data_IF_967721387810
#
_entry.id   IF_967721387810
#
_cell.length_a   1.000
_cell.length_b   1.000
_cell.length_c   1.000
_cell.angle_alpha   90.00
_cell.angle_beta   90.00
_cell.angle_gamma   90.00
#
_symmetry.space_group_name_H-M   'P 1'
#
loop_
_entity.id
_entity.type
_entity.pdbx_description
1 polymer ?
#
# COMPACT_ATOMS: atom_id res chain seq x y z
N UNK A 1 -10.56 -3.86 -41.77
CA UNK A 1 -10.94 -5.31 -41.02
C UNK A 1 -10.07 -5.48 -40.17
N UNK A 2 -10.57 -5.58 -38.84
CA UNK A 2 -9.40 -5.93 -38.07
C UNK A 2 -9.36 -7.35 -37.95
N UNK A 3 -8.20 -8.28 -37.82
CA UNK A 3 -8.30 -9.29 -37.52
C UNK A 3 -9.11 -9.50 -35.91
N UNK A 4 -9.90 -10.75 -36.00
CA UNK A 4 -9.87 -11.66 -35.45
C UNK A 4 -8.76 -12.29 -34.81
N UNK A 5 -8.29 -12.05 -33.08
CA UNK A 5 -7.22 -12.65 -33.09
C UNK A 5 -7.94 -13.57 -32.16
N UNK A 6 -7.59 -14.95 -32.73
CA UNK A 6 -8.13 -16.30 -32.25
C UNK A 6 -7.60 -16.28 -30.42
N UNK A 7 -8.86 -15.32 -29.70
CA UNK A 7 -8.43 -15.41 -28.44
C UNK A 7 -8.05 -17.25 -27.40
N UNK A 8 -7.36 -17.07 -27.02
CA UNK A 8 -7.18 -18.16 -26.25
C UNK A 8 -8.52 -18.78 -25.48
N UNK A 9 -9.15 -19.73 -25.37
CA UNK A 9 -10.15 -20.77 -25.00
C UNK A 9 -10.08 -20.31 -23.77
N UNK A 10 -11.49 -19.68 -22.71
CA UNK A 10 -11.39 -19.27 -21.38
C UNK A 10 -11.02 -20.40 -20.88
N UNK A 11 -10.14 -19.86 -19.77
CA UNK A 11 -10.02 -20.93 -18.52
C UNK A 11 -11.24 -21.62 -17.88
N UNK A 12 -11.57 -22.18 -17.45
CA UNK A 12 -12.77 -22.92 -16.96
C UNK A 12 -12.44 -23.95 -15.72
N UNK A 13 -11.24 -24.76 -15.31
CA UNK A 13 -10.87 -25.44 -14.30
C UNK A 13 -11.42 -24.94 -12.66
N UNK A 14 -12.33 -25.06 -11.88
CA UNK A 14 -12.95 -24.85 -10.97
C UNK A 14 -11.85 -24.84 -10.04
N UNK A 15 -10.97 -26.15 -10.14
CA UNK A 15 -9.92 -26.82 -9.01
C UNK A 15 -8.37 -26.21 -9.45
N UNK A 16 -8.20 -25.45 -10.30
CA UNK A 16 -7.03 -24.38 -10.90
C UNK A 16 -7.78 -22.94 -9.94
N UNK A 17 -8.61 -22.60 -10.43
CA UNK A 17 -8.86 -21.34 -9.87
C UNK A 17 -8.70 -21.58 -8.12
N UNK A 18 -9.08 -22.46 -7.48
CA UNK A 18 -9.14 -22.78 -5.87
C UNK A 18 -7.85 -22.81 -5.89
N UNK A 19 -6.37 -23.59 -6.94
CA UNK A 19 -4.74 -23.60 -6.59
C UNK A 19 -5.01 -22.14 -6.75
N UNK A 20 -5.30 -21.24 -7.74
CA UNK A 20 -4.67 -20.02 -7.82
C UNK A 20 -4.62 -18.99 -6.70
N UNK A 21 -5.67 -19.15 -5.93
CA UNK A 21 -6.41 -18.36 -4.86
C UNK A 21 -5.56 -18.63 -3.27
N UNK A 22 -5.15 -19.87 -3.35
CA UNK A 22 -4.37 -20.70 -2.62
C UNK A 22 -3.15 -19.97 -2.70
N UNK A 23 -2.22 -20.03 -3.79
CA UNK A 23 -1.00 -19.82 -4.28
C UNK A 23 -0.83 -18.26 -4.14
N UNK A 24 -1.91 -17.20 -4.29
CA UNK A 24 -2.10 -16.05 -4.05
C UNK A 24 -1.80 -15.54 -2.21
N UNK A 25 -2.43 -16.24 -1.53
CA UNK A 25 -2.54 -16.06 -0.36
C UNK A 25 -1.05 -16.74 0.22
N UNK A 26 -0.71 -17.60 -0.04
CA UNK A 26 0.85 -17.82 0.30
C UNK A 26 1.72 -16.85 0.27
N UNK A 27 1.54 -16.45 -1.30
CA UNK A 27 2.71 -15.32 -1.72
C UNK A 27 2.80 -14.31 -0.80
N UNK A 28 1.44 -13.27 -0.92
CA UNK A 28 1.34 -12.11 -0.20
C UNK A 28 0.48 -11.70 1.07
N UNK A 29 -0.37 -13.02 0.95
CA UNK A 29 -1.46 -12.91 1.98
C UNK A 29 -2.57 -12.57 1.61
N UNK A 30 -2.86 -11.46 0.69
CA UNK A 30 -4.34 -11.82 -0.07
C UNK A 30 -5.15 -12.52 -0.11
N UNK A 31 -6.17 -12.97 0.99
CA UNK A 31 -7.36 -13.55 0.77
C UNK A 31 -8.24 -13.24 0.07
N UNK A 32 -8.36 -14.38 -1.68
CA UNK A 32 -9.52 -13.92 -2.33
C UNK A 32 -10.87 -14.52 -2.39
N UNK A 33 -10.96 -15.23 -1.20
CA UNK A 33 -11.74 -16.36 -1.66
C UNK A 33 -13.15 -16.10 -1.38
N UNK A 34 -13.99 -14.75 -0.45
CA UNK A 34 -14.58 -13.91 -0.79
C UNK A 34 -14.68 -12.98 -1.88
N UNK A 35 -14.08 -12.69 -2.97
CA UNK A 35 -13.97 -11.61 -4.00
C UNK A 35 -13.74 -12.44 -5.53
N UNK A 36 -13.85 -14.19 -5.12
CA UNK A 36 -13.31 -15.05 -6.28
C UNK A 36 -14.34 -14.77 -7.29
N UNK A 37 -15.53 -14.42 -6.88
CA UNK A 37 -16.08 -14.53 -8.51
C UNK A 37 -15.64 -12.80 -9.19
N UNK A 38 -15.56 -12.38 -8.68
CA UNK A 38 -15.30 -10.40 -8.97
C UNK A 38 -14.04 -10.47 -9.86
N UNK A 39 -12.80 -11.73 -9.32
CA UNK A 39 -11.78 -11.56 -9.68
C UNK A 39 -11.63 -12.51 -10.63
N UNK A 40 -12.59 -13.54 -10.89
CA UNK A 40 -12.68 -14.44 -12.67
C UNK A 40 -12.48 -13.45 -13.72
N UNK A 41 -13.61 -13.15 -13.61
CA UNK A 41 -14.01 -12.50 -15.16
C UNK A 41 -12.65 -11.78 -15.68
N UNK A 42 -11.61 -10.92 -14.56
CA UNK A 42 -10.22 -10.59 -14.52
C UNK A 42 -9.26 -11.66 -15.05
N UNK A 43 -9.22 -12.56 -14.43
CA UNK A 43 -8.10 -13.96 -14.87
C UNK A 43 -8.80 -14.24 -15.99
N UNK A 44 -10.06 -14.64 -16.63
CA UNK A 44 -9.84 -15.08 -17.61
C UNK A 44 -9.33 -14.20 -18.85
N UNK A 45 -10.26 -12.75 -18.66
CA UNK A 45 -9.24 -11.65 -19.92
C UNK A 45 -7.78 -11.87 -20.00
N UNK A 46 -7.41 -12.47 -18.45
CA UNK A 46 -5.37 -11.73 -18.72
C UNK A 46 -5.02 -13.59 -19.23
N UNK A 47 -6.00 -14.38 -18.92
CA UNK A 47 -5.28 -15.60 -19.31
C UNK A 47 -5.12 -15.34 -20.93
N UNK A 48 -6.65 -15.22 -21.31
CA UNK A 48 -6.88 -15.50 -23.09
C UNK A 48 -5.74 -14.35 -23.30
N UNK A 49 -5.64 -13.22 -23.21
CA UNK A 49 -4.57 -12.54 -23.86
C UNK A 49 -2.91 -12.61 -23.43
N UNK A 50 -2.97 -13.64 -22.55
CA UNK A 50 -1.59 -14.39 -22.32
C UNK A 50 -1.29 -15.77 -23.05
N UNK A 51 -2.64 -16.07 -23.39
CA UNK A 51 -2.31 -17.70 -24.12
C UNK A 51 -2.37 -19.01 -23.15
N UNK A 52 -2.93 -18.75 -21.86
CA UNK A 52 -3.12 -19.48 -20.69
C UNK A 52 -4.21 -20.25 -20.67
N UNK A 53 -4.48 -21.89 -21.24
CA UNK A 53 -5.15 -22.53 -21.06
C UNK A 53 -6.10 -22.58 -20.30
N UNK A 54 -5.67 -22.73 -18.82
CA UNK A 54 -6.28 -22.80 -17.58
C UNK A 54 -5.62 -22.09 -16.25
N UNK A 55 -6.55 -22.08 -15.44
CA UNK A 55 -6.35 -21.61 -13.73
C UNK A 55 -4.52 -22.20 -13.48
N UNK A 56 -4.91 -23.62 -13.44
CA UNK A 56 -3.78 -24.80 -13.01
C UNK A 56 -2.72 -24.01 -13.91
N UNK A 57 -2.76 -23.57 -15.21
CA UNK A 57 -1.18 -23.39 -16.02
C UNK A 57 -0.86 -21.80 -15.45
N UNK A 58 -1.99 -20.87 -15.32
CA UNK A 58 -1.63 -20.11 -14.57
C UNK A 58 -0.81 -19.76 -13.34
N UNK A 59 -1.69 -20.58 -12.13
CA UNK A 59 -0.92 -20.96 -10.63
C UNK A 59 0.44 -21.24 -11.06
N UNK A 60 1.16 -22.26 -11.56
CA UNK A 60 2.02 -22.84 -12.03
C UNK A 60 3.11 -21.70 -12.60
N UNK A 61 2.51 -21.13 -13.52
CA UNK A 61 3.63 -20.17 -14.35
C UNK A 61 3.67 -18.62 -13.14
N UNK A 62 2.77 -17.93 -12.54
CA UNK A 62 2.71 -17.04 -10.90
C UNK A 62 3.88 -17.81 -10.41
N UNK A 63 4.01 -19.33 -9.81
CA UNK A 63 5.32 -19.65 -9.11
C UNK A 63 6.79 -19.43 -9.52
N UNK A 64 6.97 -19.48 -10.95
CA UNK A 64 8.11 -19.97 -11.29
C UNK A 64 8.76 -18.16 -12.60
N UNK A 65 7.76 -17.84 -12.70
CA UNK A 65 7.80 -16.31 -13.75
C UNK A 65 7.32 -15.29 -13.00
N UNK A 66 8.58 -14.67 -12.38
CA UNK A 66 8.36 -13.04 -11.36
C UNK A 66 7.58 -12.71 -12.35
N UNK A 67 7.53 -12.49 -13.58
CA UNK A 67 7.19 -11.10 -14.50
C UNK A 67 5.42 -11.17 -14.62
N UNK A 68 5.20 -12.08 -14.92
CA UNK A 68 3.87 -13.25 -15.04
C UNK A 68 2.82 -12.79 -13.19
N UNK A 69 3.81 -13.20 -12.26
CA UNK A 69 3.53 -12.60 -10.95
C UNK A 69 3.45 -11.18 -10.58
N UNK A 70 4.24 -10.38 -10.83
CA UNK A 70 3.95 -8.82 -10.88
C UNK A 70 2.87 -8.57 -11.50
N UNK A 71 2.51 -9.05 -12.43
CA UNK A 71 1.22 -8.72 -13.56
C UNK A 71 0.20 -9.08 -12.82
N UNK A 72 -0.16 -10.35 -12.58
CA UNK A 72 -1.09 -10.59 -11.05
C UNK A 72 -1.26 -9.94 -10.35
N UNK A 73 -0.31 -9.56 -9.51
CA UNK A 73 -0.22 -8.97 -7.98
C UNK A 73 -1.23 -7.45 -8.45
N UNK A 74 -0.87 -7.46 -9.66
CA UNK A 74 -0.95 -5.45 -9.97
C UNK A 74 -2.47 -5.91 -10.35
N UNK A 75 -2.74 -6.75 -11.41
CA UNK A 75 -4.28 -7.18 -11.16
C UNK A 75 -5.27 -7.45 -10.34
N UNK A 76 -4.87 -8.42 -9.11
CA UNK A 76 -5.55 -8.54 -8.07
C UNK A 76 -5.73 -7.64 -6.70
N UNK A 77 -4.45 -6.42 -6.69
CA UNK A 77 -4.78 -5.77 -5.48
C UNK A 77 -5.39 -4.43 -5.96
N UNK A 78 -6.38 -3.73 -4.74
CA UNK A 78 -7.12 -2.85 -4.70
C UNK A 78 -6.42 -1.58 -3.94
N UNK A 79 -6.31 -0.32 -4.76
CA UNK A 79 -5.58 1.02 -5.11
C UNK A 79 -6.11 2.00 -4.54
N UNK A 80 -7.22 1.68 -3.64
CA UNK A 80 -7.75 2.35 -3.49
C UNK A 80 -7.11 3.78 -2.52
N UNK A 81 -7.32 4.84 -2.76
CA UNK A 81 -6.46 6.21 -1.72
C UNK A 81 -6.86 7.33 -2.23
N UNK A 82 -6.53 8.34 -1.68
CA UNK A 82 -6.66 9.55 -1.62
C UNK A 82 -5.98 10.95 -0.56
N UNK A 83 -5.52 11.65 -0.95
CA UNK A 83 -4.81 12.70 -0.12
C UNK A 83 -5.76 12.93 1.18
N UNK A 84 -5.10 13.32 2.63
CA UNK A 84 -5.30 13.68 3.46
C UNK A 84 -6.68 12.46 4.05
N UNK A 85 -6.56 11.32 3.41
CA UNK A 85 -7.48 10.17 4.29
C UNK A 85 -7.09 9.61 5.34
N UNK A 86 -8.73 10.03 6.11
CA UNK A 86 -8.30 9.92 7.84
C UNK A 86 -7.20 10.56 8.72
N UNK A 87 -7.28 12.08 8.03
CA UNK A 87 -6.75 13.38 8.36
C UNK A 87 -5.97 13.58 10.07
N UNK A 88 -7.04 13.24 10.40
CA UNK A 88 -6.83 13.43 12.29
C UNK A 88 -5.79 12.22 12.51
N UNK A 89 -5.75 11.52 12.07
CA UNK A 89 -4.16 9.88 12.51
C UNK A 89 -3.19 10.71 11.85
N UNK A 90 -3.29 10.95 11.18
CA UNK A 90 -1.71 11.81 9.78
C UNK A 90 -1.47 12.75 10.83
N UNK A 91 -2.33 13.99 11.15
CA UNK A 91 -1.79 14.91 12.22
C UNK A 91 -1.43 14.35 13.23
N UNK A 92 -2.30 13.66 13.66
CA UNK A 92 -1.19 12.69 15.50
C UNK A 92 -0.08 12.81 15.25
N UNK A 93 0.28 12.01 13.83
CA UNK A 93 1.33 11.43 13.50
C UNK A 93 2.52 12.13 13.28
N UNK A 94 2.21 13.72 12.92
CA UNK A 94 3.13 14.44 12.34
C UNK A 94 3.58 15.82 13.54
N UNK A 95 2.61 15.38 14.90
CA UNK A 95 2.07 16.48 16.00
C UNK A 95 3.26 15.33 16.98
N UNK A 96 3.23 14.14 17.02
CA UNK A 96 4.01 13.37 17.82
C UNK A 96 5.49 13.19 16.70
N UNK A 97 5.35 13.67 15.54
CA UNK A 97 7.01 13.43 15.02
C UNK A 97 7.80 14.66 15.10
N UNK A 98 6.73 16.27 15.59
CA UNK A 98 7.16 17.43 15.47
C UNK A 98 7.68 17.71 17.20
N UNK A 99 6.83 16.77 18.34
CA UNK A 99 6.96 17.88 19.47
C UNK A 99 8.63 16.52 20.21
N UNK A 100 8.38 14.74 19.50
CA UNK A 100 9.06 13.52 20.49
C UNK A 100 9.92 13.14 19.93
N UNK A 101 10.45 13.75 18.59
CA UNK A 101 11.80 13.30 17.82
C UNK A 101 12.70 14.10 17.40
N UNK A 102 13.72 13.98 17.09
CA UNK A 102 14.35 14.97 16.56
C UNK A 102 14.59 13.91 14.74
N UNK A 103 14.72 12.94 14.31
CA UNK A 103 14.57 12.59 13.46
C UNK A 103 13.79 11.84 13.56
N UNK A 104 13.05 11.61 12.04
CA UNK A 104 11.91 10.73 12.00
C UNK A 104 11.80 10.24 10.61
N UNK A 105 11.97 9.09 10.85
CA UNK A 105 11.69 7.82 9.56
C UNK A 105 10.20 7.02 9.82
N UNK A 106 9.45 7.40 8.62
CA UNK A 106 8.12 7.21 8.32
C UNK A 106 7.95 5.77 7.25
N UNK A 107 7.10 4.81 7.68
CA UNK A 107 6.77 3.70 6.66
C UNK A 107 5.57 3.73 6.63
N UNK A 108 4.89 3.81 4.74
CA UNK A 108 3.93 3.84 4.50
C UNK A 108 3.80 2.25 3.39
N UNK A 109 3.16 1.34 4.18
CA UNK A 109 3.14 -0.09 4.01
C UNK A 109 1.73 -0.57 4.53
N UNK A 110 0.87 -0.81 2.93
CA UNK A 110 0.89 -0.13 1.15
C UNK A 110 0.95 1.48 1.52
N UNK A 111 1.54 1.97 0.49
CA UNK A 111 1.75 3.04 -0.19
C UNK A 111 0.60 3.48 -0.93
N UNK A 112 0.13 2.36 -1.61
CA UNK A 112 -0.62 2.57 -3.07
C UNK A 112 -0.31 3.50 -3.70
N UNK A 113 -0.64 4.12 -5.12
CA UNK A 113 -0.47 5.61 -5.53
C UNK A 113 0.16 6.71 -4.70
N UNK A 114 0.83 6.66 -3.57
CA UNK A 114 1.80 7.53 -2.95
C UNK A 114 1.04 8.56 -2.07
N UNK A 115 -0.19 9.08 -2.06
CA UNK A 115 -1.51 9.98 -1.73
C UNK A 115 -1.14 10.19 0.02
N UNK A 116 -0.83 9.19 0.24
CA UNK A 116 -0.83 9.02 1.84
C UNK A 116 0.53 9.52 2.36
N UNK A 117 1.65 9.28 1.33
CA UNK A 117 3.14 9.69 1.67
C UNK A 117 3.20 11.03 1.56
N UNK A 118 2.77 11.15 -0.02
CA UNK A 118 2.65 12.74 0.02
C UNK A 118 2.21 13.75 1.23
N UNK A 119 0.55 13.04 1.92
CA UNK A 119 0.18 13.71 2.53
C UNK A 119 0.82 13.78 3.69
N UNK A 120 1.83 13.02 4.26
CA UNK A 120 2.53 13.01 5.49
C UNK A 120 3.56 14.26 5.15
N UNK A 121 4.34 14.34 3.81
CA UNK A 121 5.17 15.39 3.80
C UNK A 121 4.18 16.39 3.47
N UNK A 122 3.51 17.21 2.58
CA UNK A 122 2.56 18.13 2.90
C UNK A 122 2.30 18.68 4.40
N UNK A 123 1.67 17.83 5.42
CA UNK A 123 1.37 17.72 6.82
C UNK A 123 2.73 18.32 7.78
N UNK A 124 3.84 17.44 6.81
CA UNK A 124 5.03 18.41 7.89
C UNK A 124 5.27 19.68 7.57
N UNK A 125 5.45 20.02 6.41
CA UNK A 125 5.75 21.31 5.85
C UNK A 125 4.86 22.28 6.33
N UNK A 126 3.47 22.11 5.94
CA UNK A 126 2.48 22.92 6.81
C UNK A 126 2.47 23.31 8.25
N UNK A 127 3.07 22.26 9.15
CA UNK A 127 3.17 22.13 10.29
C UNK A 127 4.31 22.63 10.92
N UNK A 128 5.09 23.29 9.98
CA UNK A 128 6.60 23.91 10.28
C UNK A 128 7.46 22.68 11.16
N UNK A 129 7.51 21.72 10.52
CA UNK A 129 8.64 20.08 10.46
C UNK A 129 9.34 20.64 9.87
N UNK A 130 10.46 20.48 10.58
CA UNK A 130 11.92 20.36 8.89
C UNK A 130 12.00 19.50 8.19
N UNK A 131 11.77 19.88 6.84
CA UNK A 131 11.57 18.40 6.02
C UNK A 131 12.68 17.88 6.33
N UNK A 132 14.09 18.27 6.20
CA UNK A 132 15.32 17.47 6.28
C UNK A 132 15.26 16.53 7.28
N UNK A 133 14.75 16.84 8.65
CA UNK A 133 14.28 15.56 9.48
C UNK A 133 13.51 14.47 9.23
N UNK A 134 12.79 14.81 8.63
CA UNK A 134 11.73 13.81 7.93
C UNK A 134 12.26 12.33 6.52
N UNK A 135 12.36 11.64 6.55
CA UNK A 135 12.45 10.68 5.43
C UNK A 135 11.15 9.72 5.55
N UNK A 136 10.58 9.34 4.63
CA UNK A 136 9.25 8.53 4.18
C UNK A 136 9.66 7.72 3.13
N UNK A 137 8.98 6.29 3.36
CA UNK A 137 9.15 5.52 2.88
C UNK A 137 8.01 4.68 2.94
N UNK A 138 7.81 4.58 1.42
CA UNK A 138 6.41 4.18 0.63
C UNK A 138 7.12 2.68 -0.04
N UNK A 139 6.57 1.37 0.90
CA UNK A 139 6.26 0.46 -0.23
C UNK A 139 5.03 -0.07 -0.52
N UNK A 140 4.87 -1.14 -1.87
CA UNK A 140 3.58 -1.36 -2.08
C UNK A 140 4.43 -2.82 -3.11
N UNK A 141 3.50 -3.68 -2.79
CA UNK A 141 3.78 -5.10 -3.77
C UNK A 141 2.83 -4.37 -5.02
N UNK A 142 2.17 -3.71 -5.64
CA UNK A 142 1.68 -3.13 -6.75
C UNK A 142 2.66 -2.40 -7.28
N UNK A 143 3.68 -3.29 -8.84
CA UNK A 143 4.59 -2.17 -9.22
C UNK A 143 4.12 -0.89 -10.08
N UNK A 144 2.87 -0.96 -10.65
CA UNK A 144 1.98 0.01 -11.23
C UNK A 144 1.63 1.19 -10.05
N UNK A 145 1.56 1.26 -8.83
CA UNK A 145 1.27 1.90 -8.09
C UNK A 145 2.07 2.59 -7.35
N UNK A 146 3.47 1.90 -7.32
CA UNK A 146 4.67 2.27 -6.95
C UNK A 146 5.21 3.34 -8.42
N UNK A 147 4.76 2.97 -9.37
CA UNK A 147 5.62 3.83 -10.36
C UNK A 147 4.58 5.33 -10.19
N UNK A 148 3.53 4.92 -9.99
CA UNK A 148 2.61 6.28 -10.15
C UNK A 148 3.24 7.45 -8.87
N UNK A 149 3.63 6.09 -7.38
CA UNK A 149 4.07 7.65 -6.55
C UNK A 149 5.29 8.44 -7.27
N UNK A 150 6.29 7.30 -8.27
CA UNK A 150 7.78 7.92 -8.61
C UNK A 150 6.89 8.82 -9.80
N UNK A 151 6.10 8.81 -10.69
CA UNK A 151 5.41 9.57 -11.68
C UNK A 151 4.85 11.10 -10.84
N UNK A 152 4.11 10.72 -9.49
CA UNK A 152 3.50 11.95 -8.56
C UNK A 152 2.26 12.93 -9.59
N UNK A 153 1.74 11.75 -10.58
CA UNK A 153 0.94 12.89 -11.25
C UNK A 153 -0.81 12.44 -10.47
N UNK A 154 -1.58 13.04 -10.11
CA UNK A 154 -2.95 12.39 -10.24
C UNK A 154 -4.12 13.26 -10.72
N UNK A 155 -5.22 12.71 -10.76
CA UNK A 155 -6.38 13.99 -10.74
C UNK A 155 -7.11 14.23 -9.73
N UNK A 156 -8.49 15.06 -10.08
CA UNK A 156 -9.09 15.78 -9.23
C UNK A 156 -9.98 15.00 -7.78
N UNK A 157 -9.72 13.88 -8.24
CA UNK A 157 -11.07 12.41 -7.55
C UNK A 157 -9.51 12.11 -6.55
N UNK A 158 -8.40 12.09 -6.49
CA UNK A 158 -7.26 11.66 -5.42
C UNK A 158 -7.38 13.16 -4.44
N UNK A 159 -7.75 14.08 -5.05
CA UNK A 159 -7.55 15.61 -4.38
C UNK A 159 -8.45 16.28 -3.74
N UNK A 160 -9.59 15.09 -3.83
CA UNK A 160 -11.63 15.78 -3.69
C UNK A 160 -11.27 16.56 -1.66
N UNK A 161 -10.04 16.07 -0.92
CA UNK A 161 -10.32 16.31 0.39
C UNK A 161 -9.26 17.78 0.45
N UNK A 162 -8.64 18.40 -0.62
CA UNK A 162 -8.10 19.20 -0.79
C UNK A 162 -8.40 20.57 -0.70
N UNK A 163 -8.56 21.89 -0.28
CA UNK A 163 -8.84 23.19 -0.76
C UNK A 163 -7.82 23.47 -1.59
N UNK A 164 -8.69 24.36 -2.24
CA UNK A 164 -7.74 25.39 -3.23
C UNK A 164 -6.40 25.66 -2.99
N UNK A 165 -6.10 26.56 -1.75
CA UNK A 165 -5.53 26.81 -1.09
C UNK A 165 -3.84 25.42 -1.30
N UNK A 166 -4.48 24.81 -0.26
CA UNK A 166 -3.18 23.31 -0.45
C UNK A 166 -3.07 22.76 -1.94
N UNK A 167 -4.13 22.76 -2.93
CA UNK A 167 -3.68 22.11 -4.30
C UNK A 167 -2.94 23.67 -5.29
N UNK A 168 -3.10 24.94 -4.89
CA UNK A 168 -2.16 25.60 -5.49
C UNK A 168 -0.78 25.75 -4.97
N UNK A 169 -0.56 25.61 -3.63
CA UNK A 169 0.66 25.66 -2.81
C UNK A 169 1.14 24.12 -3.14
N UNK A 170 0.55 22.78 -3.26
CA UNK A 170 1.70 22.04 -3.64
C UNK A 170 1.38 21.04 -4.46
N UNK A 171 0.75 21.30 -5.53
CA UNK A 171 0.46 21.07 -6.75
C UNK A 171 0.67 22.16 -8.14
N UNK A 172 1.14 21.41 -9.14
CA UNK A 172 1.28 22.09 -10.63
C UNK A 172 0.31 21.53 -11.05
N UNK A 173 -0.93 22.49 -11.35
CA UNK A 173 -1.87 22.12 -12.65
C UNK A 173 -1.81 22.29 -13.92
N UNK A 174 -2.03 20.62 -15.02
CA UNK A 174 -1.65 20.66 -16.46
C UNK A 174 -2.70 19.91 -16.64
N UNK A 175 -3.47 21.05 -17.72
CA UNK A 175 -4.80 20.01 -17.91
C UNK A 175 -5.34 19.91 -17.13
N UNK A 176 -5.83 18.48 -16.51
CA UNK A 176 -6.81 17.77 -15.78
C UNK A 176 -6.04 17.12 -14.93
N UNK A 177 -5.08 17.32 -14.74
CA UNK A 177 -3.65 16.02 -13.96
C UNK A 177 -3.18 17.70 -12.95
N UNK A 178 -2.68 16.84 -11.85
CA UNK A 178 -2.11 17.73 -10.75
C UNK A 178 -0.46 16.55 -10.57
N UNK A 179 0.39 17.53 -10.83
CA UNK A 179 1.84 16.71 -10.53
C UNK A 179 2.11 17.43 -9.06
N UNK A 180 2.49 16.82 -7.86
CA UNK A 180 3.06 17.57 -6.98
C UNK A 180 4.20 17.94 -6.93
N UNK A 181 4.76 19.36 -6.14
CA UNK A 181 5.71 19.77 -6.21
C UNK A 181 6.39 19.07 -4.86
N UNK A 182 7.90 18.13 -5.22
CA UNK A 182 8.80 17.40 -4.16
C UNK A 182 9.35 18.45 -3.81
N UNK A 183 9.74 19.73 -4.17
CA UNK A 183 11.28 20.43 -3.49
C UNK A 183 10.97 21.14 -2.54
N UNK A 184 9.13 20.88 -1.46
CA UNK A 184 9.33 21.30 -0.31
C UNK A 184 8.76 20.51 0.30
N UNK A 185 8.83 18.87 -0.17
CA UNK A 185 8.51 18.11 0.64
C UNK A 185 9.64 16.89 1.09
N UNK A 186 9.41 16.56 2.26
CA UNK A 186 10.81 15.66 3.04
C UNK A 186 10.89 14.36 2.02
N UNK A 187 12.24 13.75 1.87
CA UNK A 187 12.55 12.91 0.98
C UNK A 187 11.57 11.93 0.89
N UNK A 188 10.81 11.21 0.09
CA UNK A 188 10.30 10.00 -0.15
C UNK A 188 10.86 9.16 -1.27
N UNK A 189 10.77 8.05 -0.28
CA UNK A 189 11.81 6.81 -1.40
C UNK A 189 10.56 5.69 -1.68
N UNK A 190 10.06 5.41 -2.72
CA UNK A 190 8.81 4.25 -3.22
C UNK A 190 9.46 3.34 -3.58
N UNK A 191 9.51 1.94 -3.21
CA UNK A 191 9.60 0.76 -3.33
C UNK A 191 8.83 -0.75 -4.10
N UNK A 192 8.85 -1.48 -5.16
CA UNK A 192 8.09 -2.36 -4.47
C UNK A 192 8.77 -3.36 -3.64
N UNK A 193 7.79 -3.86 -2.73
CA UNK A 193 8.10 -5.01 -1.29
C UNK A 193 7.00 -6.09 -0.91
N UNK A 194 6.97 -6.72 -0.65
CA UNK A 194 6.03 -7.63 -0.18
C UNK A 194 6.18 -7.47 1.49
N UNK A 195 5.74 -7.07 2.23
CA UNK A 195 6.04 -7.23 3.87
C UNK A 195 6.33 -8.06 4.33
N UNK A 196 5.76 -9.25 3.92
CA UNK A 196 6.19 -10.64 3.98
C UNK A 196 7.45 -11.16 3.76
N UNK A 197 7.67 -10.89 2.57
CA UNK A 197 9.29 -11.18 2.36
C UNK A 197 10.38 -10.28 3.49
N UNK A 198 11.40 -11.09 3.80
CA UNK A 198 12.51 -10.80 4.60
C UNK A 198 13.58 -9.37 4.21
N UNK A 199 13.52 -9.19 3.00
CA UNK A 199 13.71 -7.75 2.19
C UNK A 199 13.25 -6.44 2.87
N UNK A 200 12.26 -6.71 3.96
CA UNK A 200 11.82 -5.13 5.06
C UNK A 200 12.93 -5.17 5.85
N UNK A 201 13.42 -6.05 6.27
CA UNK A 201 14.33 -6.12 7.79
C UNK A 201 15.16 -5.06 7.08
N UNK A 202 15.89 -5.16 5.87
CA UNK A 202 16.87 -4.17 5.13
C UNK A 202 16.45 -2.66 4.86
N UNK A 203 15.52 -2.22 5.30
CA UNK A 203 14.81 -1.19 5.04
C UNK A 203 15.51 -0.16 6.38
N UNK A 204 15.63 -1.01 7.63
CA UNK A 204 16.10 -0.43 8.85
C UNK A 204 15.29 -0.28 9.88
N UNK A 205 14.90 1.02 10.73
CA UNK A 205 14.24 0.94 11.79
C UNK A 205 13.50 2.01 11.53
N UNK A 206 12.24 2.21 12.01
CA UNK A 206 11.12 3.24 11.77
C UNK A 206 10.18 3.90 13.22
N UNK A 207 10.43 5.46 13.08
CA UNK A 207 9.65 5.40 14.17
C UNK A 207 7.89 5.63 13.84
N UNK A 208 7.77 5.83 12.59
CA UNK A 208 6.17 5.56 12.36
C UNK A 208 6.46 4.58 11.87
N UNK A 209 5.27 3.71 11.46
CA UNK A 209 4.08 3.04 10.50
C UNK A 209 3.13 2.96 10.48
N UNK A 210 2.66 3.68 9.20
CA UNK A 210 1.12 3.73 8.47
C UNK A 210 1.06 2.25 7.85
N UNK A 211 0.21 1.53 8.20
CA UNK A 211 -0.80 0.31 7.71
C UNK A 211 -1.92 0.05 7.70
N UNK A 212 -2.39 1.25 6.74
CA UNK A 212 -4.01 1.59 6.74
C UNK A 212 -4.70 0.51 5.76
N UNK A 213 -6.06 0.01 5.75
CA UNK A 213 -6.58 -0.67 4.72
C UNK A 213 -5.77 -1.14 4.13
N UNK A 214 -5.02 -2.26 4.42
CA UNK A 214 -4.17 -3.47 4.29
C UNK A 214 -4.73 -4.94 5.36
N UNK A 215 -4.60 -4.84 6.32
CA UNK A 215 -4.89 -6.12 6.77
C UNK A 215 -6.31 -6.16 6.81
N UNK A 216 -7.65 -5.90 6.20
CA UNK A 216 -8.71 -5.97 5.75
C UNK A 216 -8.76 -7.37 4.43
N UNK A 217 -7.99 -7.40 3.73
CA UNK A 217 -7.15 -8.17 2.89
C UNK A 217 -6.81 -9.80 3.62
N UNK A 218 -6.34 -9.33 4.83
CA UNK A 218 -5.84 -10.51 5.26
C UNK A 218 -6.31 -11.99 6.13
N UNK A 219 -5.95 -12.92 6.13
CA UNK A 219 -6.80 -13.63 7.54
C UNK A 219 -5.85 -13.54 8.55
N UNK A 220 -6.44 -14.27 9.90
CA UNK A 220 -5.80 -14.27 11.14
C UNK A 220 -3.91 -14.39 11.20
N UNK A 221 -3.82 -15.12 10.43
CA UNK A 221 -2.34 -16.10 10.52
C UNK A 221 -1.79 -14.60 10.06
N UNK A 222 -1.95 -14.18 8.76
CA UNK A 222 -1.30 -13.04 7.96
C UNK A 222 -1.63 -11.88 8.89
N UNK A 223 -2.17 -11.57 9.24
CA UNK A 223 -2.44 -10.61 10.33
C UNK A 223 -1.43 -10.05 11.23
N UNK A 224 -1.20 -11.38 11.80
CA UNK A 224 -0.35 -11.86 13.01
C UNK A 224 0.68 -11.59 12.43
N UNK A 225 1.46 -12.57 11.59
CA UNK A 225 2.69 -12.44 10.98
C UNK A 225 2.89 -10.62 10.80
N UNK A 226 1.84 -10.03 9.91
CA UNK A 226 1.86 -8.57 9.72
C UNK A 226 2.40 -7.65 11.16
N UNK A 227 1.83 -7.94 12.24
CA UNK A 227 2.25 -7.36 13.44
C UNK A 227 3.36 -7.20 13.81
N UNK A 228 3.92 -8.94 13.61
CA UNK A 228 5.29 -9.78 14.35
C UNK A 228 6.24 -8.59 13.41
N UNK A 229 6.17 -8.76 12.11
CA UNK A 229 6.90 -8.00 11.22
C UNK A 229 7.07 -6.45 11.33
N UNK A 230 6.50 -5.80 11.29
CA UNK A 230 6.12 -4.41 12.13
C UNK A 230 6.76 -3.80 13.28
N UNK A 231 6.74 -5.13 13.94
CA UNK A 231 7.02 -4.72 15.58
C UNK A 231 8.69 -4.99 15.32
N UNK A 232 9.61 -5.89 14.55
CA UNK A 232 10.74 -5.79 14.65
C UNK A 232 11.36 -4.68 13.33
N UNK A 233 10.53 -4.53 13.40
CA UNK A 233 11.47 -2.95 11.80
C UNK A 233 10.51 -1.75 13.00
N UNK A 234 9.83 -1.51 13.83
CA UNK A 234 9.18 -0.29 14.53
C UNK A 234 10.59 -0.19 15.90
N UNK A 235 11.17 1.47 15.81
CA UNK A 235 11.61 1.89 16.79
C UNK A 235 11.16 1.74 18.06
N UNK A 236 12.21 1.75 19.15
CA UNK A 236 11.65 1.58 20.70
C UNK A 236 10.43 2.52 21.21
N UNK A 237 10.42 3.48 20.78
CA UNK A 237 9.15 4.51 21.09
C UNK A 237 8.69 4.51 19.73
N UNK A 238 8.87 4.04 19.04
CA UNK A 238 7.67 3.87 17.96
C UNK A 238 6.30 3.73 17.38
N UNK A 239 5.22 4.28 16.62
CA UNK A 239 4.19 4.15 16.53
C UNK A 239 3.89 3.89 15.32
N UNK A 240 2.57 2.49 15.69
CA UNK A 240 1.96 1.92 14.14
C UNK A 240 0.70 2.81 14.33
N UNK A 241 0.59 2.97 13.24
CA UNK A 241 -0.92 3.45 12.69
C UNK A 241 -1.71 2.73 11.80
N UNK A 242 -2.58 2.09 11.92
CA UNK A 242 -3.93 1.23 11.28
C UNK A 242 -5.08 1.62 10.89
N UNK A 243 -5.63 1.52 10.04
CA UNK A 243 -6.81 2.09 9.17
C UNK A 243 -8.27 1.72 10.48
N UNK A 244 -9.20 2.44 9.94
CA UNK A 244 -10.40 2.18 10.99
C UNK A 244 -10.95 0.71 10.84
N UNK A 245 -11.31 0.14 9.81
CA UNK A 245 -11.71 -1.07 9.51
C UNK A 245 -10.47 -1.96 9.35
N UNK A 246 -9.00 -1.45 9.83
CA UNK A 246 -7.77 -2.72 9.88
C UNK A 246 -8.02 -3.39 11.44
N UNK A 247 -8.70 -4.83 11.98
CA UNK A 247 -8.70 -5.53 12.54
C UNK A 247 -6.75 -5.93 13.52
N UNK A 248 -6.50 -5.31 14.49
CA UNK A 248 -4.97 -6.13 14.30
C UNK A 248 -5.48 -6.82 15.73
N UNK A 249 -4.69 -8.05 15.47
CA UNK A 249 -4.91 -9.48 15.67
C UNK A 249 -4.38 -9.14 17.43
N UNK A 250 -5.14 -9.86 18.40
CA UNK A 250 -4.54 -10.23 19.79
C UNK A 250 -3.36 -10.20 20.03
N UNK A 251 -2.21 -9.60 20.44
CA UNK A 251 -1.00 -9.64 20.52
C UNK A 251 -0.72 -9.09 21.79
N UNK A 252 0.90 -9.79 22.52
CA UNK A 252 1.29 -9.08 23.50
C UNK A 252 2.48 -7.92 22.94
N UNK A 253 2.37 -7.47 21.80
CA UNK A 253 3.85 -7.44 21.53
C UNK A 253 3.50 -5.89 21.36
N UNK A 254 2.26 -5.53 21.42
CA UNK A 254 2.05 -4.10 21.57
C UNK A 254 0.86 -3.71 22.28
N UNK A 255 0.93 -2.32 23.01
CA UNK A 255 0.14 -1.72 23.57
C UNK A 255 -0.93 -0.80 22.38
N UNK A 256 -1.92 -0.66 23.18
CA UNK A 256 -3.38 -0.18 22.40
C UNK A 256 -2.99 1.49 22.74
N UNK A 257 -2.50 2.66 22.16
CA UNK A 257 -3.09 3.58 22.77
C UNK A 257 -4.31 4.59 22.15
N UNK A 258 -4.94 5.58 22.52
CA UNK A 258 -6.20 6.30 22.38
C UNK A 258 -6.04 7.62 22.42
N UNK A 259 -6.02 8.60 21.94
CA UNK A 259 -5.58 9.94 21.99
C UNK A 259 -6.14 10.96 20.97
N UNK A 260 -6.96 11.98 21.36
CA UNK A 260 -7.30 13.17 20.95
C UNK A 260 -8.09 11.90 19.14
N UNK A 261 -8.67 11.01 19.78
CA UNK A 261 -10.02 10.35 18.69
C UNK A 261 -9.11 9.35 17.89
N UNK A 262 -7.98 9.34 18.27
CA UNK A 262 -6.87 8.41 17.21
C UNK A 262 -6.38 7.48 18.08
N UNK A 263 -6.05 6.14 17.11
CA UNK A 263 -5.55 4.85 17.89
C UNK A 263 -3.87 5.08 17.11
N UNK A 264 -3.37 4.31 17.79
CA UNK A 264 -2.08 3.99 17.60
C UNK A 264 -1.81 2.74 18.40
N UNK A 265 -0.44 2.11 18.05
CA UNK A 265 -0.06 0.83 18.75
C UNK A 265 1.64 1.71 18.73
N UNK A 266 2.13 1.44 20.41
CA UNK A 266 3.48 1.34 21.00
C UNK A 266 4.05 0.23 20.83
N UNK A 267 5.40 0.10 20.99
CA UNK A 267 5.83 -1.90 21.43
C UNK A 267 5.28 -1.89 22.96
N UNK A 268 5.06 -3.08 23.60
CA UNK A 268 4.34 -2.95 24.74
C UNK A 268 5.99 -3.49 25.74
#
# INVERSE_FOLDING_TARGET
MLENANLAPAPSDAAGLNKFVEVIKNMCGVDLESKKDIIKQRLINFSQANGILSFEALSSKVVVDRFMRQEIVNLITTNETYFYRELPQLQAAIYYAREELDNVRILCAPCSTGDEAYSLGMLAHSNLLDVNRVSIVGIDINSEAIDSCKNGVYNERSLHRLNDNQKNIYFTKRDDKYEIKREMLPRCEFSVANIFDDAIFKLGKFDIIFSRNMMIYFNEEFKLKTVERFHKILSDHGRLYVGHADLVPFTTLYKKHISNGTTYYAKA
#
